data_IF_359162088844
#
_entry.id   IF_359162088844
#
_cell.length_a   1.000
_cell.length_b   1.000
_cell.length_c   1.000
_cell.angle_alpha   90.00
_cell.angle_beta   90.00
_cell.angle_gamma   90.00
#
_symmetry.space_group_name_H-M   'P 1'
#
loop_
_entity.id
_entity.type
_entity.pdbx_description
1 polymer ?
#
# COMPACT_ATOMS: atom_id res chain seq x y z
N UNK A 1 -18.53 26.57 -25.20
CA UNK A 1 -17.86 25.73 -25.26
C UNK A 1 -17.15 25.53 -23.59
N UNK A 2 -17.65 24.89 -22.93
CA UNK A 2 -16.91 24.46 -21.08
C UNK A 2 -16.60 23.29 -21.57
N UNK A 3 -15.44 23.09 -20.33
CA UNK A 3 -14.59 22.26 -20.45
C UNK A 3 -15.81 21.04 -19.42
N UNK A 4 -15.83 19.80 -20.22
CA UNK A 4 -16.37 18.82 -19.35
C UNK A 4 -15.62 18.02 -18.65
N UNK A 5 -16.13 18.47 -17.18
CA UNK A 5 -15.63 17.80 -15.89
C UNK A 5 -15.83 16.26 -15.70
N UNK A 6 -14.78 15.40 -15.67
CA UNK A 6 -15.18 14.45 -16.03
C UNK A 6 -15.28 14.03 -14.71
N UNK A 7 -16.73 13.35 -14.72
CA UNK A 7 -16.96 12.99 -13.13
C UNK A 7 -16.15 11.84 -12.53
N UNK A 8 -15.47 11.89 -11.78
CA UNK A 8 -14.79 10.85 -10.57
C UNK A 8 -15.60 10.61 -10.13
N UNK A 9 -16.12 9.13 -10.27
CA UNK A 9 -17.29 8.41 -9.46
C UNK A 9 -16.61 8.15 -8.20
N UNK A 10 -17.07 9.17 -7.20
CA UNK A 10 -16.32 9.37 -5.80
C UNK A 10 -16.20 8.01 -5.08
N UNK A 11 -17.11 6.56 -5.65
CA UNK A 11 -17.28 5.25 -4.46
C UNK A 11 -16.27 4.76 -4.94
N UNK A 12 -15.80 4.86 -6.15
CA UNK A 12 -14.44 3.95 -6.80
C UNK A 12 -13.07 4.03 -5.84
N UNK A 13 -13.04 5.23 -5.05
CA UNK A 13 -11.89 5.56 -4.38
C UNK A 13 -12.03 5.64 -2.82
N UNK A 14 -12.82 5.26 -2.46
CA UNK A 14 -13.00 5.05 -0.53
C UNK A 14 -12.63 3.58 -0.44
N UNK A 15 -11.94 3.69 0.83
CA UNK A 15 -12.04 2.36 1.76
C UNK A 15 -13.13 1.51 2.39
N UNK A 16 -13.20 0.60 1.60
CA UNK A 16 -14.65 -0.62 2.37
C UNK A 16 -14.07 -1.51 3.20
N UNK A 17 -14.58 -1.57 4.50
CA UNK A 17 -14.28 -2.74 5.29
C UNK A 17 -15.21 -3.52 5.23
N UNK A 18 -14.65 -4.65 5.44
CA UNK A 18 -15.00 -6.07 6.25
C UNK A 18 -14.38 -6.59 7.43
N UNK A 19 -15.41 -6.61 8.74
CA UNK A 19 -14.90 -6.67 9.74
C UNK A 19 -13.31 -5.87 10.08
N UNK A 20 -12.33 -6.87 9.71
CA UNK A 20 -11.36 -5.95 10.61
C UNK A 20 -9.86 -5.61 9.00
N UNK A 21 -10.78 -5.72 7.74
CA UNK A 21 -9.98 -5.97 6.98
C UNK A 21 -10.80 -4.62 5.99
N UNK A 22 -10.00 -3.40 5.62
CA UNK A 22 -10.32 -2.54 4.55
C UNK A 22 -9.58 -2.77 3.38
N UNK A 23 -10.25 -2.40 2.33
CA UNK A 23 -9.58 -1.98 0.89
C UNK A 23 -9.82 -0.99 0.31
N UNK A 24 -9.15 -0.68 -0.53
CA UNK A 24 -9.59 0.73 -1.90
C UNK A 24 -9.16 0.29 -2.87
N UNK A 25 -9.93 0.49 -3.96
CA UNK A 25 -9.29 0.72 -5.51
C UNK A 25 -9.06 1.98 -5.62
N UNK A 26 -7.81 2.37 -6.34
CA UNK A 26 -7.13 2.96 -6.94
C UNK A 26 -7.45 3.32 -8.14
N UNK A 27 -7.48 4.46 -9.12
CA UNK A 27 -8.29 4.96 -10.78
C UNK A 27 -6.98 4.18 -11.32
N UNK A 28 -6.41 3.48 -11.23
CA UNK A 28 -5.09 2.78 -11.74
C UNK A 28 -5.28 1.17 -11.76
N UNK A 29 -6.52 0.77 -10.49
CA UNK A 29 -6.35 -0.39 -10.56
C UNK A 29 -5.72 -1.17 -9.58
N UNK A 30 -4.55 -0.22 -8.86
CA UNK A 30 -4.28 -1.08 -7.86
C UNK A 30 -5.20 -0.95 -6.49
N UNK A 31 -5.15 -1.98 -5.73
CA UNK A 31 -5.78 -2.55 -4.50
C UNK A 31 -4.83 -2.11 -3.37
N UNK A 32 -5.32 -1.13 -2.12
CA UNK A 32 -4.34 -0.57 -1.12
C UNK A 32 -5.57 -1.40 0.01
N UNK A 33 -4.87 -2.33 0.94
CA UNK A 33 -5.48 -3.15 1.52
C UNK A 33 -4.49 -2.75 3.47
N UNK A 34 -5.72 -2.41 4.33
CA UNK A 34 -5.39 -2.56 5.67
C UNK A 34 -6.00 -3.46 6.66
N UNK A 35 -5.38 -3.65 7.41
CA UNK A 35 -5.76 -4.40 8.49
C UNK A 35 -5.00 -4.12 10.16
N UNK A 36 -5.70 -4.13 11.28
CA UNK A 36 -5.19 -4.04 12.28
C UNK A 36 -4.70 -5.26 12.95
N UNK A 37 -5.71 -6.45 12.32
CA UNK A 37 -5.81 -7.86 12.77
C UNK A 37 -4.91 -8.84 12.15
N UNK A 38 -4.15 -9.44 13.36
CA UNK A 38 -2.90 -10.36 12.69
C UNK A 38 -3.78 -11.96 11.83
N UNK A 39 -4.92 -11.83 12.67
CA UNK A 39 -6.10 -12.74 11.79
C UNK A 39 -6.59 -12.35 10.72
N UNK A 40 -6.82 -11.38 9.74
CA UNK A 40 -7.09 -10.76 8.50
C UNK A 40 -5.70 -11.02 7.76
N UNK A 41 -4.66 -10.66 8.16
CA UNK A 41 -3.19 -10.56 7.56
C UNK A 41 -3.28 -11.76 6.44
N UNK A 42 -3.45 -12.83 6.10
CA UNK A 42 -3.52 -13.19 5.03
C UNK A 42 -4.55 -13.19 3.65
N UNK A 43 -5.94 -12.66 4.02
CA UNK A 43 -6.64 -12.05 3.17
C UNK A 43 -5.95 -10.40 2.70
N UNK A 44 -5.55 -9.81 3.72
CA UNK A 44 -4.92 -8.84 2.98
C UNK A 44 -3.88 -8.46 2.16
N UNK A 45 -3.09 -9.42 2.43
CA UNK A 45 -1.73 -9.89 1.67
C UNK A 45 -1.93 -10.75 0.47
N UNK A 46 -3.76 -11.69 0.52
CA UNK A 46 -3.74 -12.00 -0.53
C UNK A 46 -4.40 -10.81 -2.11
N UNK A 47 -5.17 -9.94 -1.12
CA UNK A 47 -5.88 -9.03 -1.82
C UNK A 47 -4.98 -7.60 -2.42
N UNK A 48 -4.36 -7.43 -1.75
CA UNK A 48 -3.76 -5.66 -1.58
C UNK A 48 -2.33 -6.42 -2.68
N UNK A 49 -2.41 -4.95 -3.27
CA UNK A 49 -0.92 -4.82 -4.31
C UNK A 49 -0.06 -3.89 -3.25
N UNK A 50 -0.81 -2.97 -2.20
CA UNK A 50 -0.21 -2.60 -1.16
C UNK A 50 -0.84 -2.77 -0.16
N UNK A 51 0.47 -3.33 0.78
CA UNK A 51 -0.83 -3.36 2.30
C UNK A 51 -0.10 -2.72 3.51
N UNK A 52 -0.98 -2.25 4.30
CA UNK A 52 -0.86 -1.69 5.65
C UNK A 52 -1.00 -2.94 6.42
N UNK A 53 0.02 -3.45 7.12
CA UNK A 53 -0.14 -4.16 8.66
C UNK A 53 -0.03 -3.20 9.73
N UNK A 54 -1.29 -2.91 10.44
CA UNK A 54 -1.31 -1.93 11.85
C UNK A 54 -0.81 -2.94 12.66
N UNK A 55 -0.51 -3.53 13.16
CA UNK A 55 -0.40 -4.65 13.69
C UNK A 55 1.51 -4.53 13.91
N UNK A 56 1.58 -4.95 15.05
CA UNK A 56 2.89 -5.13 16.07
C UNK A 56 3.24 -6.45 16.32
N UNK A 57 4.37 -7.11 16.10
CA UNK A 57 4.64 -8.70 15.31
C UNK A 57 5.14 -9.37 14.72
N UNK A 58 6.47 -10.49 14.93
CA UNK A 58 7.00 -10.92 13.79
C UNK A 58 6.20 -11.57 12.88
N UNK A 59 4.60 -11.31 12.46
CA UNK A 59 3.59 -12.00 12.01
C UNK A 59 3.56 -10.62 10.89
N UNK A 60 4.00 -9.59 10.97
CA UNK A 60 3.62 -8.45 10.76
C UNK A 60 4.68 -8.39 8.80
N UNK A 61 4.57 -9.23 8.19
CA UNK A 61 4.74 -9.17 6.97
C UNK A 61 4.13 -10.22 5.61
N UNK A 62 4.07 -10.29 4.33
CA UNK A 62 3.35 -11.27 3.31
C UNK A 62 4.44 -11.75 2.95
N UNK A 63 4.21 -12.79 2.50
CA UNK A 63 5.60 -14.17 1.71
C UNK A 63 5.00 -14.13 0.33
N UNK A 64 4.74 -13.40 -0.10
CA UNK A 64 4.02 -13.90 -1.37
C UNK A 64 3.99 -12.87 -2.10
N UNK A 65 4.11 -12.50 -3.61
CA UNK A 65 3.74 -11.58 -4.85
C UNK A 65 4.91 -10.46 -4.37
N UNK A 66 5.12 -9.52 -5.22
CA UNK A 66 5.61 -8.37 -5.66
C UNK A 66 4.08 -7.55 -4.80
N UNK A 67 4.65 -6.98 -3.56
CA UNK A 67 3.53 -6.62 -2.84
C UNK A 67 4.24 -5.43 -2.09
N UNK A 68 3.96 -4.31 -1.95
CA UNK A 68 4.63 -2.98 -0.98
C UNK A 68 3.61 -2.88 0.38
N UNK A 69 4.90 -3.56 1.14
CA UNK A 69 3.97 -3.95 2.21
C UNK A 69 4.72 -2.58 3.51
N UNK A 70 3.58 -1.80 4.40
CA UNK A 70 3.90 -0.91 5.40
C UNK A 70 3.74 -1.12 6.67
N UNK A 71 4.50 -2.01 7.86
CA UNK A 71 4.19 -2.19 8.81
C UNK A 71 4.05 -1.09 9.75
N UNK A 72 3.35 -1.36 11.05
CA UNK A 72 3.06 -0.81 12.28
C UNK A 72 4.55 0.17 12.44
N UNK A 73 5.86 -1.09 12.51
CA UNK A 73 6.87 -0.90 13.02
C UNK A 73 7.71 0.35 12.13
N UNK A 74 6.99 0.66 10.81
CA UNK A 74 7.62 1.13 9.57
C UNK A 74 7.06 2.97 10.19
N UNK A 75 5.58 2.65 10.39
CA UNK A 75 5.46 3.66 10.89
C UNK A 75 5.30 4.32 12.48
N UNK A 76 5.66 3.59 13.10
CA UNK A 76 6.40 3.75 14.52
C UNK A 76 7.92 4.60 14.30
N UNK A 77 8.89 4.07 13.29
CA UNK A 77 10.19 4.77 13.02
C UNK A 77 9.92 6.09 12.40
N UNK A 78 9.18 6.15 11.32
CA UNK A 78 9.32 6.80 10.29
C UNK A 78 7.99 7.87 10.76
N UNK A 79 6.51 7.98 11.39
CA UNK A 79 6.46 8.58 11.54
C UNK A 79 4.66 8.33 10.37
N UNK A 80 4.09 9.40 9.71
CA UNK A 80 3.57 9.09 8.49
C UNK A 80 4.03 8.67 7.43
N UNK A 81 3.26 8.03 6.35
CA UNK A 81 4.01 7.79 5.13
C UNK A 81 2.89 8.47 4.18
N UNK A 82 3.05 8.87 3.03
CA UNK A 82 2.93 9.44 1.81
C UNK A 82 2.94 8.13 0.91
N UNK A 83 2.24 7.67 -0.27
CA UNK A 83 2.08 6.63 -1.03
C UNK A 83 2.02 7.69 -2.61
N UNK A 84 2.58 7.87 -3.09
CA UNK A 84 2.76 8.29 -4.60
C UNK A 84 2.42 7.44 -5.96
N UNK A 85 1.61 7.28 -6.20
CA UNK A 85 1.11 6.21 -7.01
C UNK A 85 1.20 6.99 -8.18
N UNK A 86 2.03 6.74 -9.48
CA UNK A 86 2.42 7.61 -10.76
C UNK A 86 1.07 6.94 -11.85
N UNK A 87 0.09 7.64 -12.25
CA UNK A 87 -0.76 7.61 -13.64
C UNK A 87 0.65 6.67 -14.15
N UNK A 88 0.10 5.29 -14.63
CA UNK A 88 0.56 4.75 -15.66
C UNK A 88 0.25 5.71 -16.83
N UNK A 89 1.02 6.23 -17.66
CA UNK A 89 1.15 6.95 -18.82
C UNK A 89 0.69 6.10 -19.74
N UNK A 90 -0.39 5.99 -20.39
CA UNK A 90 -0.87 5.73 -21.18
C UNK A 90 -0.42 6.61 -22.40
N UNK A 91 0.66 6.58 -23.28
CA UNK A 91 1.22 7.62 -24.27
C UNK A 91 0.57 6.57 -25.21
N UNK A 92 -0.72 7.45 -26.28
CA UNK A 92 -1.15 7.18 -26.94
C UNK A 92 0.40 7.22 -27.82
N UNK A 93 0.45 5.84 -28.37
CA UNK A 93 1.60 6.11 -29.27
C UNK A 93 2.05 6.86 -30.41
N UNK A 94 1.65 8.38 -30.24
CA UNK A 94 2.02 9.11 -31.36
C UNK A 94 2.95 8.67 -32.44
N UNK A 95 3.06 7.42 -32.86
CA UNK A 95 3.80 6.99 -34.02
C UNK A 95 2.96 7.82 -35.29
N UNK A 96 4.56 9.24 -35.37
CA UNK A 96 4.12 10.04 -36.32
C UNK A 96 5.07 8.72 -37.65
N UNK A 97 4.27 8.84 -38.72
CA UNK A 97 4.37 7.46 -39.73
C UNK A 97 5.51 8.05 -40.45
N UNK A 98 6.42 6.66 -40.01
CA UNK A 98 7.10 6.44 -41.72
C UNK A 98 6.01 4.87 -42.03
N UNK A 99 6.11 4.84 -43.11
CA UNK A 99 5.38 3.22 -44.07
C UNK A 99 6.85 2.67 -43.64
N UNK A 100 6.61 1.36 -42.55
CA UNK A 100 7.64 0.21 -42.45
C UNK A 100 6.22 -0.31 -41.90
N UNK A 101 6.12 -1.72 -42.66
CA UNK A 101 5.56 -2.98 -42.44
C UNK A 101 5.68 -3.83 -41.37
N UNK A 102 5.01 -3.75 -40.53
CA UNK A 102 5.08 -3.89 -38.99
C UNK A 102 4.12 -4.90 -39.02
N UNK A 103 4.40 -6.14 -39.45
CA UNK A 103 3.95 -7.33 -38.73
C UNK A 103 3.95 -7.52 -37.10
N UNK A 104 3.14 -6.79 -35.98
CA UNK A 104 3.30 -6.99 -34.43
C UNK A 104 2.58 -8.13 -34.08
N UNK A 105 2.76 -9.22 -34.34
CA UNK A 105 2.80 -10.92 -33.84
C UNK A 105 3.52 -10.73 -32.67
N UNK A 106 3.17 -10.14 -31.54
CA UNK A 106 3.63 -10.25 -30.45
C UNK A 106 2.61 -10.46 -28.97
N UNK A 107 1.93 -11.32 -29.21
CA UNK A 107 2.31 -12.29 -28.32
C UNK A 107 1.21 -11.82 -26.98
N UNK A 108 0.06 -12.53 -26.50
CA UNK A 108 -0.54 -12.38 -25.87
C UNK A 108 -0.25 -12.83 -24.32
N UNK A 109 0.46 -11.85 -23.51
CA UNK A 109 0.08 -11.90 -22.45
C UNK A 109 -0.99 -9.90 -21.59
N UNK A 110 -1.73 -10.47 -21.09
CA UNK A 110 -2.74 -9.26 -21.04
C UNK A 110 -1.90 -8.13 -20.52
N UNK A 111 -1.52 -6.95 -21.31
CA UNK A 111 -0.77 -5.28 -21.19
C UNK A 111 -0.86 -5.59 -19.95
N UNK A 112 -2.24 -5.35 -19.34
CA UNK A 112 -2.94 -4.94 -18.16
C UNK A 112 -2.05 -5.49 -17.01
N UNK A 113 -1.68 -6.81 -16.89
CA UNK A 113 -0.77 -7.17 -15.90
C UNK A 113 0.31 -7.23 -15.71
N UNK A 114 1.19 -6.39 -17.11
CA UNK A 114 2.43 -5.98 -16.82
C UNK A 114 2.80 -4.24 -16.27
N UNK A 115 1.59 -3.56 -17.22
CA UNK A 115 1.50 -2.16 -16.36
C UNK A 115 1.10 -2.44 -15.26
N UNK A 116 0.27 -3.27 -14.66
CA UNK A 116 -0.02 -3.27 -13.32
C UNK A 116 1.43 -2.96 -12.02
N UNK A 117 2.09 -4.47 -12.88
CA UNK A 117 3.54 -4.58 -11.85
C UNK A 117 4.24 -3.39 -12.09
N UNK A 118 4.42 -3.00 -13.59
CA UNK A 118 5.34 -1.68 -13.21
C UNK A 118 4.97 -0.42 -12.42
N UNK A 119 3.87 -0.30 -12.27
CA UNK A 119 2.81 0.58 -11.62
C UNK A 119 3.19 0.36 -10.05
N UNK A 120 3.19 -0.48 -9.29
CA UNK A 120 3.39 -1.48 -8.27
C UNK A 120 4.84 -0.78 -7.63
N UNK A 121 5.50 -1.45 -9.14
CA UNK A 121 7.36 -1.13 -8.66
C UNK A 121 8.10 0.54 -9.24
N UNK A 122 7.11 1.79 -9.63
CA UNK A 122 7.08 2.79 -9.53
C UNK A 122 6.59 3.24 -8.26
N UNK A 123 6.07 2.37 -7.67
CA UNK A 123 5.67 3.45 -6.61
C UNK A 123 6.06 3.84 -5.65
N UNK A 124 6.43 5.37 -5.21
CA UNK A 124 7.08 6.00 -4.17
C UNK A 124 6.56 5.99 -2.68
N UNK A 125 7.15 5.46 -1.88
CA UNK A 125 6.68 5.73 -0.65
C UNK A 125 7.30 6.94 0.23
N UNK A 126 7.26 8.09 0.81
CA UNK A 126 7.66 8.89 1.74
C UNK A 126 7.70 8.94 2.92
N UNK A 127 8.04 8.85 3.66
CA UNK A 127 7.78 8.97 5.17
C UNK A 127 7.81 10.40 5.84
N UNK A 128 7.19 10.96 6.37
CA UNK A 128 7.37 12.17 7.43
C UNK A 128 8.53 12.77 8.31
N UNK A 129 9.20 11.82 8.61
CA UNK A 129 10.40 11.54 9.44
C UNK A 129 11.38 10.82 8.88
N UNK A 130 12.30 11.32 8.17
CA UNK A 130 12.89 10.72 6.97
C UNK A 130 14.78 11.78 6.96
N UNK A 131 15.49 11.07 6.07
CA UNK A 131 16.67 12.13 6.22
C UNK A 131 16.64 13.99 5.64
N UNK A 132 17.57 14.90 6.63
CA UNK A 132 18.68 14.27 7.30
C UNK A 132 18.18 13.96 9.07
N UNK A 133 18.82 12.85 9.20
CA UNK A 133 18.39 12.59 10.78
C UNK A 133 18.54 13.57 11.59
N UNK A 134 17.42 13.34 12.54
CA UNK A 134 17.38 14.73 13.39
C UNK A 134 18.04 14.21 14.50
N UNK A 135 18.44 14.59 15.37
CA UNK A 135 19.05 13.94 16.98
C UNK A 135 17.56 13.39 17.98
N UNK A 136 16.27 14.69 17.80
CA UNK A 136 15.33 14.60 18.70
C UNK A 136 14.07 13.50 18.10
N UNK A 137 14.59 12.55 16.65
CA UNK A 137 13.37 11.61 16.82
C UNK A 137 14.14 10.37 16.95
N UNK A 138 15.40 10.38 17.69
CA UNK A 138 15.99 9.17 18.26
C UNK A 138 14.74 8.83 19.04
N UNK A 139 14.30 9.17 20.02
CA UNK A 139 13.16 8.65 20.73
C UNK A 139 12.43 7.81 20.58
N UNK A 140 11.99 7.52 19.43
CA UNK A 140 10.87 7.02 18.38
C UNK A 140 10.86 5.56 18.58
N UNK A 141 12.47 4.86 18.82
CA UNK A 141 13.06 3.63 18.41
C UNK A 141 12.38 2.78 19.92
N UNK A 142 12.09 3.67 21.24
CA UNK A 142 11.91 2.58 22.31
C UNK A 142 10.73 2.44 22.30
N UNK A 143 9.65 2.72 22.13
CA UNK A 143 8.24 2.42 21.49
C UNK A 143 7.86 0.95 21.19
N UNK A 144 6.54 0.77 22.01
CA UNK A 144 6.36 -0.53 21.48
C UNK A 144 6.38 -1.15 20.23
N UNK A 145 6.02 -0.48 19.40
CA UNK A 145 5.50 -1.00 18.41
C UNK A 145 6.80 -0.55 16.52
N UNK A 146 7.83 0.04 17.96
CA UNK A 146 9.01 0.26 16.86
C UNK A 146 10.06 -1.22 17.52
N UNK A 147 9.43 -1.60 18.19
CA UNK A 147 10.32 -2.86 18.94
C UNK A 147 9.66 -3.79 18.74
N UNK A 148 8.67 -4.11 17.51
CA UNK A 148 7.22 -4.72 17.41
C UNK A 148 7.31 -5.57 18.57
N UNK A 149 6.91 -5.26 19.33
CA UNK A 149 5.74 -5.55 20.54
C UNK A 149 4.42 -5.12 20.33
N UNK A 150 3.71 -6.22 20.89
CA UNK A 150 2.30 -6.01 20.75
C UNK A 150 1.68 -5.11 21.84
N UNK A 151 0.75 -4.49 21.64
CA UNK A 151 -0.17 -3.16 22.54
C UNK A 151 -0.50 -3.75 24.20
N UNK A 152 -0.28 -3.45 25.32
CA UNK A 152 -1.19 -3.93 26.00
C UNK A 152 -2.23 -4.41 26.05
N UNK A 153 -2.26 -6.11 26.28
CA UNK A 153 -4.10 -6.03 26.96
C UNK A 153 -4.86 -5.76 27.96
N UNK A 154 -5.14 -4.86 28.02
CA UNK A 154 -5.93 -4.12 29.20
C UNK A 154 -6.13 -5.24 30.09
N UNK A 155 -7.11 -6.48 29.05
CA UNK A 155 -8.20 -7.60 29.71
C UNK A 155 -6.91 -7.99 30.81
N UNK A 156 -5.76 -8.90 30.39
CA UNK A 156 -5.12 -9.78 30.80
C UNK A 156 -4.34 -8.63 32.00
N UNK A 157 -4.23 -7.45 31.86
CA UNK A 157 -3.65 -6.91 33.13
C UNK A 157 -4.90 -6.34 34.21
N UNK A 158 -6.22 -6.41 33.81
CA UNK A 158 -7.16 -5.81 34.98
C UNK A 158 -7.48 -7.30 35.44
N UNK A 159 -7.42 -8.71 34.86
CA UNK A 159 -7.61 -9.94 35.62
C UNK A 159 -6.01 -10.32 36.93
N UNK A 160 -5.08 -10.21 36.88
CA UNK A 160 -3.81 -9.84 36.77
C UNK A 160 -3.44 -9.22 38.62
N UNK A 161 -4.42 -8.11 38.27
CA UNK A 161 -4.66 -6.94 39.61
C UNK A 161 -5.95 -7.38 40.63
N UNK A 162 -6.76 -8.33 40.10
CA UNK A 162 -7.59 -8.60 41.00
C UNK A 162 -7.74 -9.63 41.97
N UNK A 163 -6.23 -10.43 42.08
CA UNK A 163 -5.70 -10.99 43.26
C UNK A 163 -5.07 -10.25 44.26
#
# INVERSE_FOLDING_TARGET
MGPLRGEANPEETQFTCTGKLCTAREQGGLIIAYTDDVAQRASACAEGDIVILAFAGPEAFCSEKATLVITKRDLALHGSAEIRLHASRRQPLNLLGEAGTITSTQQLFPQAYTEHIERLVSATVTYAVGPPDRPWNSYRIYSRAARNLANYDSRQTRDANSE
#
